data_IF_079867758167
#
_entry.id   IF_079867758167
#
_cell.length_a   1.000
_cell.length_b   1.000
_cell.length_c   1.000
_cell.angle_alpha   90.00
_cell.angle_beta   90.00
_cell.angle_gamma   90.00
#
_symmetry.space_group_name_H-M   'P 1'
#
loop_
_entity.id
_entity.type
_entity.pdbx_description
1 polymer ?
#
# COMPACT_ATOMS: atom_id res chain seq x y z
N UNK A 1 63.17 9.04 2.62
CA UNK A 1 62.79 7.72 2.42
C UNK A 1 61.34 7.40 2.97
N UNK A 2 60.19 8.54 2.52
CA UNK A 2 58.86 8.14 3.74
C UNK A 2 57.93 8.04 2.40
N UNK A 3 57.93 8.26 0.81
CA UNK A 3 56.58 8.34 0.16
C UNK A 3 56.89 6.88 -0.53
N UNK A 4 57.05 5.63 -0.58
CA UNK A 4 56.70 4.30 -0.85
C UNK A 4 55.54 3.68 0.24
N UNK A 5 55.81 4.26 1.45
CA UNK A 5 54.64 3.65 2.60
C UNK A 5 53.04 4.16 2.33
N UNK A 6 53.19 5.59 2.09
CA UNK A 6 51.52 6.42 1.97
C UNK A 6 51.21 5.87 0.00
N UNK A 7 51.68 5.59 -0.61
CA UNK A 7 51.13 5.04 -1.78
C UNK A 7 50.87 3.41 -2.29
N UNK A 8 51.23 2.47 -1.02
CA UNK A 8 50.80 1.01 -0.75
C UNK A 8 49.37 1.21 0.21
N UNK A 9 49.31 2.42 1.25
CA UNK A 9 48.01 2.38 2.18
C UNK A 9 47.24 2.87 1.28
N UNK A 10 47.53 3.72 0.29
CA UNK A 10 46.27 4.49 -0.65
C UNK A 10 45.99 3.54 -1.86
N UNK A 11 46.87 2.55 -2.27
CA UNK A 11 46.35 1.43 -3.35
C UNK A 11 45.07 0.07 -2.24
N UNK A 12 45.72 0.24 -1.19
CA UNK A 12 44.85 -0.79 -0.40
C UNK A 12 43.54 0.00 -0.25
N UNK A 13 43.33 0.96 -0.11
CA UNK A 13 42.42 1.97 0.65
C UNK A 13 41.33 1.95 -0.82
N UNK A 14 41.85 2.05 -1.68
CA UNK A 14 41.24 2.64 -3.48
C UNK A 14 40.83 0.91 -3.48
N UNK A 15 41.52 -0.28 -3.48
CA UNK A 15 41.15 -1.80 -3.66
C UNK A 15 39.92 -2.01 -2.96
N UNK A 16 39.67 -1.31 -1.54
CA UNK A 16 38.45 -1.54 -0.51
C UNK A 16 37.62 -0.85 -1.17
N UNK A 17 37.52 0.42 -1.57
CA UNK A 17 36.64 1.79 -1.49
C UNK A 17 35.96 1.46 -3.00
N UNK A 18 36.52 1.43 -3.68
CA UNK A 18 36.20 1.06 -4.91
C UNK A 18 34.90 -0.07 -4.84
N UNK A 19 35.49 -1.53 -4.89
CA UNK A 19 34.67 -2.59 -4.47
C UNK A 19 33.03 -2.26 -4.14
N UNK A 20 33.23 -1.77 -2.78
CA UNK A 20 32.17 -1.49 -1.49
C UNK A 20 31.24 -0.36 -2.87
N UNK A 21 31.92 0.58 -3.34
CA UNK A 21 31.20 1.70 -3.64
C UNK A 21 30.18 0.98 -4.90
N UNK A 22 30.75 0.26 -5.71
CA UNK A 22 29.78 -0.83 -6.89
C UNK A 22 28.56 -1.33 -6.10
N UNK A 23 28.99 -2.05 -5.10
CA UNK A 23 28.34 -2.61 -4.37
C UNK A 23 27.01 -1.74 -4.02
N UNK A 24 27.04 -0.91 -3.43
CA UNK A 24 25.95 -0.03 -2.69
C UNK A 24 25.49 0.86 -3.85
N UNK A 25 26.31 1.08 -4.98
CA UNK A 25 25.71 1.59 -6.25
C UNK A 25 25.06 0.41 -7.10
N UNK A 26 25.18 -0.47 -7.50
CA UNK A 26 24.26 -1.90 -7.50
C UNK A 26 23.22 -1.93 -6.68
N UNK A 27 23.04 -2.04 -5.45
CA UNK A 27 22.18 -2.15 -4.13
C UNK A 27 20.87 -1.23 -4.73
N UNK A 28 21.55 0.07 -4.69
CA UNK A 28 20.38 1.31 -4.60
C UNK A 28 19.67 1.29 -5.97
N UNK A 29 21.14 0.85 -7.66
CA UNK A 29 20.03 0.16 -8.27
C UNK A 29 19.10 -0.53 -8.29
N UNK A 30 18.92 -1.29 -7.94
CA UNK A 30 18.21 -2.55 -7.30
C UNK A 30 16.87 -2.18 -6.47
N UNK A 31 17.04 -1.52 -5.21
CA UNK A 31 15.76 -0.44 -4.86
C UNK A 31 15.36 0.76 -5.67
N UNK A 32 16.01 1.24 -6.47
CA UNK A 32 15.45 2.54 -7.72
C UNK A 32 14.28 1.62 -8.68
N UNK A 33 15.12 0.65 -9.05
CA UNK A 33 14.27 -0.55 -10.14
C UNK A 33 12.92 -1.10 -9.17
N UNK A 34 13.06 -1.72 -8.63
CA UNK A 34 12.00 -3.01 -7.75
C UNK A 34 11.27 -2.28 -6.25
N UNK A 35 11.91 -1.23 -5.71
CA UNK A 35 11.09 -0.09 -4.50
C UNK A 35 10.03 -0.20 -4.93
N UNK A 36 9.78 0.80 -5.81
CA UNK A 36 8.24 1.22 -6.39
C UNK A 36 7.30 0.10 -6.72
N UNK A 37 7.38 -0.96 -6.82
CA UNK A 37 6.95 -2.47 -6.62
C UNK A 37 5.87 -2.62 -5.12
N UNK A 38 6.81 -2.61 -4.45
CA UNK A 38 6.54 -2.78 -2.81
C UNK A 38 5.84 -1.52 -2.00
N UNK A 39 5.85 -0.27 -3.11
CA UNK A 39 5.31 1.05 -2.36
C UNK A 39 6.50 1.78 -2.25
N UNK A 40 7.88 1.49 -2.23
CA UNK A 40 9.00 1.86 -1.46
C UNK A 40 9.99 2.59 -2.61
N UNK A 41 9.86 4.40 -2.16
CA UNK A 41 10.76 5.11 -2.94
C UNK A 41 11.83 5.96 -2.15
N UNK A 42 13.13 5.97 -2.97
CA UNK A 42 14.21 6.28 -2.18
C UNK A 42 13.74 7.42 -2.71
N UNK A 43 13.57 8.25 -3.82
CA UNK A 43 12.98 10.03 -4.12
C UNK A 43 11.87 10.04 -4.96
N UNK A 44 10.62 10.70 -4.26
CA UNK A 44 9.31 11.04 -4.30
C UNK A 44 9.21 11.30 -5.75
N UNK A 45 8.48 10.27 -6.53
CA UNK A 45 7.90 10.80 -7.67
C UNK A 45 7.80 11.73 -7.93
N UNK A 46 7.56 12.40 -9.25
CA UNK A 46 6.79 13.32 -9.76
C UNK A 46 5.31 13.07 -9.54
N UNK A 47 4.44 14.15 -9.25
CA UNK A 47 3.03 13.69 -9.20
C UNK A 47 2.40 13.77 -10.95
N UNK A 48 3.03 13.63 -11.97
CA UNK A 48 2.51 12.75 -13.10
C UNK A 48 2.93 11.28 -13.31
N UNK A 49 4.24 10.76 -12.56
CA UNK A 49 4.61 9.52 -12.28
C UNK A 49 4.22 8.71 -11.53
N UNK A 50 3.28 9.26 -10.50
CA UNK A 50 2.63 8.80 -8.97
C UNK A 50 1.34 8.22 -9.82
N UNK A 51 0.64 9.21 -10.65
CA UNK A 51 -0.06 9.29 -11.09
C UNK A 51 -0.45 8.20 -12.21
N UNK A 52 0.36 7.64 -13.14
CA UNK A 52 0.61 6.89 -14.02
C UNK A 52 1.07 5.70 -13.27
N UNK A 53 1.40 5.42 -12.03
CA UNK A 53 2.01 4.00 -11.32
C UNK A 53 0.89 3.38 -10.97
N UNK A 54 -0.35 4.67 -10.07
CA UNK A 54 -1.41 4.49 -9.62
C UNK A 54 -2.68 3.21 -10.74
N UNK A 55 -2.47 4.29 -12.26
CA UNK A 55 -3.11 3.71 -13.07
C UNK A 55 -2.98 2.23 -13.58
N UNK A 56 -1.41 2.30 -13.65
CA UNK A 56 -1.13 1.20 -13.76
C UNK A 56 -1.31 -0.44 -13.05
N UNK A 57 -1.21 0.42 -11.53
CA UNK A 57 -1.27 -0.29 -10.75
C UNK A 57 -3.14 -1.12 -10.46
N UNK A 58 -3.64 0.22 -10.56
CA UNK A 58 -5.60 -0.14 -10.75
C UNK A 58 -5.79 -1.26 -12.06
N UNK A 59 -5.62 -0.42 -12.97
CA UNK A 59 -5.46 -1.89 -14.67
C UNK A 59 -4.74 -3.34 -14.34
N UNK A 60 -3.95 -3.56 -13.28
CA UNK A 60 -2.68 -4.32 -13.23
C UNK A 60 -4.39 -5.19 -12.32
N UNK A 61 -5.22 -4.83 -11.17
CA UNK A 61 -5.33 -5.51 -10.26
C UNK A 61 -7.34 -5.34 -10.08
N UNK A 62 -7.18 -4.32 -11.24
CA UNK A 62 -9.04 -3.87 -10.90
C UNK A 62 -9.84 -4.77 -11.85
N UNK A 63 -10.77 -5.82 -11.39
CA UNK A 63 -11.63 -6.45 -11.55
C UNK A 63 -12.62 -6.20 -12.70
N UNK A 64 -12.30 -4.78 -13.49
CA UNK A 64 -13.00 -4.61 -14.61
C UNK A 64 -11.89 -4.63 -15.44
N UNK A 65 -10.61 -4.41 -15.42
CA UNK A 65 -9.79 -4.34 -16.66
C UNK A 65 -9.54 -4.58 -17.64
N UNK A 66 -10.23 -5.62 -18.08
CA UNK A 66 -10.11 -5.87 -19.58
C UNK A 66 -11.37 -5.73 -20.23
N UNK A 67 -12.33 -4.63 -19.69
CA UNK A 67 -13.37 -3.98 -20.18
C UNK A 67 -12.82 -3.03 -21.42
N UNK A 68 -13.71 -2.89 -22.38
CA UNK A 68 -13.21 -1.76 -23.50
C UNK A 68 -13.98 -0.44 -22.51
N UNK A 69 -14.87 -0.21 -21.66
CA UNK A 69 -14.66 0.77 -20.87
C UNK A 69 -13.66 1.27 -19.95
N UNK A 70 -12.66 0.67 -19.35
CA UNK A 70 -11.41 0.83 -18.97
C UNK A 70 -10.47 0.62 -20.14
N UNK A 71 -10.26 0.45 -21.07
CA UNK A 71 -9.43 1.46 -22.22
C UNK A 71 -9.24 2.71 -22.58
N UNK A 72 -10.84 2.98 -22.68
CA UNK A 72 -11.32 3.96 -23.01
C UNK A 72 -10.86 4.97 -21.74
N UNK A 73 -11.46 4.85 -20.28
CA UNK A 73 -11.19 5.65 -19.71
C UNK A 73 -9.56 5.50 -18.72
N UNK A 74 -9.08 4.51 -19.11
CA UNK A 74 -7.44 4.23 -19.07
C UNK A 74 -6.81 5.68 -19.83
N UNK A 75 -7.20 5.99 -21.09
CA UNK A 75 -6.75 6.90 -22.24
C UNK A 75 -7.17 8.22 -21.32
N UNK A 76 -8.20 8.32 -21.38
CA UNK A 76 -8.96 10.08 -20.38
C UNK A 76 -8.19 10.20 -19.53
N UNK A 77 -8.05 9.32 -18.39
CA UNK A 77 -7.29 9.43 -16.88
C UNK A 77 -5.54 9.36 -17.06
N UNK A 78 -5.11 9.15 -18.36
CA UNK A 78 -3.77 9.42 -18.34
C UNK A 78 -3.58 11.32 -19.07
N UNK A 79 -4.65 11.78 -19.71
CA UNK A 79 -4.79 12.91 -20.41
C UNK A 79 -5.33 13.70 -18.70
N UNK A 80 -5.61 13.84 -17.96
CA UNK A 80 -6.54 14.26 -16.88
C UNK A 80 -4.78 14.39 -15.88
N UNK A 81 -3.97 13.44 -15.84
CA UNK A 81 -2.89 13.58 -14.99
C UNK A 81 -1.32 13.83 -15.69
N UNK A 82 -1.83 14.37 -17.01
CA UNK A 82 -1.32 15.19 -18.41
C UNK A 82 -0.94 16.26 -17.32
N UNK A 83 0.70 17.13 -16.79
CA UNK A 83 1.04 18.01 -16.15
C UNK A 83 0.71 18.22 -15.03
N UNK A 84 0.52 17.17 -14.28
CA UNK A 84 0.07 17.74 -12.95
C UNK A 84 1.25 18.11 -12.12
N UNK A 85 1.14 18.77 -11.44
CA UNK A 85 1.83 19.39 -10.36
C UNK A 85 2.01 19.11 -9.19
N UNK A 86 0.95 18.74 -7.87
CA UNK A 86 0.92 17.95 -6.97
C UNK A 86 0.60 16.58 -7.18
N UNK A 87 0.45 15.71 -6.43
CA UNK A 87 -0.11 14.52 -6.09
C UNK A 87 -1.60 14.50 -6.06
N UNK A 88 -2.25 15.79 -5.37
CA UNK A 88 -3.76 15.78 -5.22
C UNK A 88 -4.06 16.35 -6.49
N UNK A 89 -3.88 16.72 -7.82
CA UNK A 89 -4.09 16.70 -9.26
C UNK A 89 -4.54 15.42 -9.80
N UNK A 90 -3.80 14.39 -9.45
CA UNK A 90 -3.64 13.37 -9.72
C UNK A 90 -5.22 12.78 -9.74
N UNK A 91 -5.63 12.65 -8.46
CA UNK A 91 -6.81 12.32 -7.30
C UNK A 91 -7.68 12.49 -8.32
N UNK A 92 -8.49 12.87 -9.08
CA UNK A 92 -9.62 13.20 -9.48
C UNK A 92 -9.38 11.66 -10.78
N UNK A 93 -8.75 11.34 -11.59
CA UNK A 93 -8.16 10.65 -12.57
C UNK A 93 -8.01 9.30 -12.34
N UNK A 94 -7.21 9.30 -10.78
CA UNK A 94 -7.84 8.08 -9.78
C UNK A 94 -8.86 7.30 -9.46
N UNK A 95 -9.52 8.83 -9.26
CA UNK A 95 -11.32 8.03 -8.42
C UNK A 95 -11.85 7.56 -9.50
N UNK A 96 -11.75 8.24 -10.91
CA UNK A 96 -12.41 7.82 -11.37
C UNK A 96 -12.08 6.69 -12.01
N UNK A 97 -10.70 6.10 -12.24
CA UNK A 97 -10.03 5.09 -12.46
C UNK A 97 -10.57 4.14 -11.71
N UNK A 98 -10.84 4.17 -10.26
CA UNK A 98 -11.20 3.15 -9.41
C UNK A 98 -12.71 2.86 -9.52
N UNK A 99 -13.44 3.88 -9.99
CA UNK A 99 -14.88 3.43 -10.35
C UNK A 99 -15.30 3.12 -11.62
N UNK A 100 -14.38 2.94 -12.59
CA UNK A 100 -14.66 2.37 -13.73
C UNK A 100 -13.99 0.35 -13.74
N UNK A 101 -12.29 0.58 -13.05
CA UNK A 101 -11.72 -0.50 -13.14
C UNK A 101 -11.97 -1.23 -11.63
N UNK A 102 -12.34 -0.76 -10.70
CA UNK A 102 -11.81 -1.24 -9.12
C UNK A 102 -13.06 -1.66 -8.89
N UNK A 103 -13.93 -1.55 -9.38
CA UNK A 103 -15.75 -1.83 -8.49
C UNK A 103 -16.01 -0.90 -7.43
N UNK A 104 -17.15 -1.40 -7.01
CA UNK A 104 -18.38 -0.97 -6.16
C UNK A 104 -17.33 -0.43 -4.83
N UNK A 105 -16.20 -1.73 -4.67
CA UNK A 105 -15.62 -0.88 -3.13
C UNK A 105 -14.41 -0.55 -3.32
N UNK A 106 -13.94 0.12 -4.26
CA UNK A 106 -12.69 0.56 -4.76
C UNK A 106 -12.33 1.70 -4.51
N UNK A 107 -11.76 2.44 -3.93
CA UNK A 107 -12.07 4.11 -3.43
C UNK A 107 -10.38 4.40 -3.22
N UNK A 108 -10.29 5.81 -3.61
CA UNK A 108 -9.14 6.55 -2.99
C UNK A 108 -9.11 7.04 -1.62
N UNK A 109 -8.32 6.63 -0.22
CA UNK A 109 -8.38 7.47 0.46
C UNK A 109 -7.33 8.04 0.70
N UNK A 110 -7.72 9.52 0.81
CA UNK A 110 -6.31 10.29 0.90
C UNK A 110 -6.26 10.39 2.76
N UNK A 111 -4.77 10.96 3.01
CA UNK A 111 -4.64 11.16 4.37
C UNK A 111 -5.37 11.40 5.31
N UNK A 112 -5.75 13.32 4.92
CA UNK A 112 -7.07 13.54 5.87
C UNK A 112 -8.46 12.75 6.53
N UNK A 113 -8.68 11.79 4.97
CA UNK A 113 -9.81 11.04 5.04
C UNK A 113 -9.68 9.65 5.97
N UNK A 114 -8.44 9.23 5.51
CA UNK A 114 -7.75 8.13 6.70
C UNK A 114 -8.05 8.85 8.30
N UNK A 115 -7.64 9.77 8.46
CA UNK A 115 -7.55 10.49 9.85
C UNK A 115 -8.62 10.67 10.71
N UNK A 116 -9.66 11.16 9.77
CA UNK A 116 -11.22 11.38 10.24
C UNK A 116 -11.87 10.01 10.38
N UNK A 117 -11.60 8.95 9.71
CA UNK A 117 -11.76 7.34 10.03
C UNK A 117 -11.17 6.67 11.28
N UNK A 118 -10.33 7.52 12.36
CA UNK A 118 -9.95 7.42 13.46
C UNK A 118 -10.66 7.99 14.36
N UNK A 119 -12.07 7.77 14.16
CA UNK A 119 -12.95 8.39 15.76
C UNK A 119 -13.30 6.78 17.05
N UNK A 120 -12.78 7.18 17.53
CA UNK A 120 -12.90 5.75 18.40
C UNK A 120 -14.14 4.99 18.63
N UNK A 121 -13.73 3.76 17.14
CA UNK A 121 -15.05 2.81 17.49
C UNK A 121 -14.63 2.29 19.10
N UNK A 122 -15.67 2.31 19.82
CA UNK A 122 -16.29 1.44 20.89
C UNK A 122 -15.86 0.07 20.32
N UNK A 123 -15.24 -1.08 20.53
CA UNK A 123 -15.09 -2.34 20.80
C UNK A 123 -16.65 -3.28 20.72
N UNK A 124 -17.26 -3.18 19.64
CA UNK A 124 -18.43 -3.99 19.57
C UNK A 124 -18.03 -5.52 19.16
N UNK A 125 -18.08 -6.08 20.00
CA UNK A 125 -18.32 -7.45 20.27
C UNK A 125 -19.41 -8.36 19.45
N UNK A 126 -19.09 -9.50 19.10
CA UNK A 126 -20.29 -10.25 18.37
C UNK A 126 -21.27 -10.51 19.62
N UNK A 127 -22.56 -10.73 19.18
CA UNK A 127 -23.52 -11.09 19.84
C UNK A 127 -24.17 -12.49 19.22
N UNK A 128 -24.11 -13.32 20.45
CA UNK A 128 -24.67 -14.92 19.87
C UNK A 128 -26.32 -15.07 20.56
N UNK A 129 -27.49 -15.46 19.45
CA UNK A 129 -28.67 -16.02 20.22
C UNK A 129 -28.99 -16.75 19.67
N UNK A 130 -29.87 -17.65 20.47
CA UNK A 130 -30.94 -18.73 20.35
C UNK A 130 -31.97 -18.71 19.08
N UNK A 131 -32.43 -18.81 18.30
CA UNK A 131 -33.64 -19.12 17.83
C UNK A 131 -34.33 -20.14 17.72
N UNK A 132 -35.03 -21.09 18.03
CA UNK A 132 -35.36 -22.28 18.33
C UNK A 132 -33.71 -22.85 18.20
N UNK A 133 -33.84 -23.88 17.43
CA UNK A 133 -32.71 -24.93 17.22
C UNK A 133 -31.37 -24.03 16.45
N UNK A 134 -31.64 -22.76 15.92
CA UNK A 134 -30.73 -22.06 15.10
C UNK A 134 -29.89 -21.10 15.59
N UNK A 135 -28.37 -21.05 15.79
CA UNK A 135 -27.92 -20.53 16.81
C UNK A 135 -27.57 -18.79 15.60
N UNK A 136 -27.75 -17.69 15.99
CA UNK A 136 -27.81 -16.62 15.24
C UNK A 136 -26.87 -15.85 15.61
N UNK A 137 -25.48 -15.85 14.93
CA UNK A 137 -24.25 -15.15 15.24
C UNK A 137 -24.69 -13.52 14.49
N UNK A 138 -24.59 -12.45 15.03
CA UNK A 138 -24.39 -10.85 14.42
C UNK A 138 -23.02 -10.23 15.30
N UNK A 139 -21.87 -10.57 13.58
CA UNK A 139 -20.82 -9.99 13.60
C UNK A 139 -20.82 -8.47 13.19
N UNK A 140 -20.53 -7.45 14.18
CA UNK A 140 -20.27 -5.86 14.04
C UNK A 140 -19.67 -5.53 12.36
N UNK A 141 -18.94 -4.55 12.00
CA UNK A 141 -18.17 -4.42 11.48
C UNK A 141 -16.72 -4.21 11.75
N UNK A 142 -16.02 -4.72 11.28
CA UNK A 142 -14.43 -4.97 11.84
C UNK A 142 -14.13 -4.55 11.00
N UNK A 143 -13.77 -3.02 11.38
CA UNK A 143 -12.57 -2.09 10.65
C UNK A 143 -11.44 -2.44 11.23
N UNK A 144 -10.12 -2.81 10.09
CA UNK A 144 -9.20 -3.29 10.26
C UNK A 144 -8.10 -2.17 9.88
N UNK A 145 -7.62 -0.49 10.63
CA UNK A 145 -6.32 -0.28 9.99
C UNK A 145 -5.09 -0.45 10.41
N UNK A 146 -4.55 -0.11 9.32
CA UNK A 146 -3.41 -0.54 9.20
C UNK A 146 -2.10 -0.78 10.55
N UNK A 147 -2.48 0.56 11.43
CA UNK A 147 -1.57 0.65 12.61
C UNK A 147 -2.25 -0.55 13.72
N UNK A 148 -3.21 -1.42 13.68
CA UNK A 148 -4.00 -1.94 14.55
C UNK A 148 -3.73 -3.32 14.19
N UNK A 149 -3.02 -3.72 13.12
CA UNK A 149 -2.49 -4.65 12.68
C UNK A 149 -1.90 -5.56 13.32
N UNK A 150 -1.33 -5.28 14.87
CA UNK A 150 -0.87 -6.15 15.28
C UNK A 150 -1.88 -6.29 16.73
N UNK A 151 -3.03 -5.09 16.82
CA UNK A 151 -3.84 -5.35 17.87
C UNK A 151 -5.32 -6.15 17.38
N UNK A 152 -5.39 -6.49 16.26
CA UNK A 152 -6.25 -7.02 15.19
C UNK A 152 -5.95 -8.73 15.33
N UNK A 153 -4.79 -8.79 15.60
CA UNK A 153 -4.87 -10.88 16.22
C UNK A 153 -5.36 -10.95 17.60
N UNK A 154 -5.22 -9.70 18.91
CA UNK A 154 -5.91 -10.13 20.14
C UNK A 154 -7.34 -9.67 20.04
N UNK A 155 -7.93 -8.57 18.97
CA UNK A 155 -9.29 -8.31 18.94
C UNK A 155 -9.68 -9.47 18.43
N UNK A 156 -8.96 -9.97 17.36
CA UNK A 156 -9.42 -11.29 16.21
C UNK A 156 -9.50 -12.59 17.09
N UNK A 157 -8.96 -13.12 18.20
CA UNK A 157 -9.15 -13.77 19.10
C UNK A 157 -10.38 -13.58 19.96
N UNK A 158 -10.01 -12.37 20.04
CA UNK A 158 -11.68 -11.98 21.70
C UNK A 158 -13.12 -12.58 20.44
N UNK A 159 -13.14 -11.89 19.28
CA UNK A 159 -14.15 -11.82 18.63
C UNK A 159 -14.13 -13.76 18.18
N UNK A 160 -13.47 -14.16 18.14
CA UNK A 160 -13.83 -15.75 18.18
C UNK A 160 -13.93 -16.15 19.30
N UNK A 161 -13.46 -16.03 20.41
CA UNK A 161 -14.02 -16.56 21.35
C UNK A 161 -15.38 -16.66 22.12
N UNK A 162 -15.93 -15.38 21.68
CA UNK A 162 -17.50 -15.42 22.07
C UNK A 162 -18.49 -15.91 21.50
N UNK A 163 -17.93 -16.81 19.94
CA UNK A 163 -18.59 -17.35 19.66
C UNK A 163 -18.38 -19.12 20.11
N UNK A 164 -16.71 -19.56 20.40
CA UNK A 164 -16.44 -20.61 21.18
C UNK A 164 -17.04 -20.96 22.45
N UNK A 165 -17.22 -19.59 23.01
CA UNK A 165 -17.69 -20.00 24.05
C UNK A 165 -19.24 -20.57 24.52
N UNK A 166 -20.08 -19.69 23.26
CA UNK A 166 -21.08 -20.06 22.46
C UNK A 166 -21.54 -21.69 22.58
N UNK A 167 -20.52 -21.49 21.81
CA UNK A 167 -20.38 -23.30 21.13
C UNK A 167 -20.41 -24.71 22.68
N UNK A 168 -19.49 -24.05 23.50
CA UNK A 168 -19.49 -25.13 24.39
C UNK A 168 -20.22 -25.28 25.70
N UNK A 169 -21.09 -23.81 25.54
CA UNK A 169 -22.09 -24.48 26.62
C UNK A 169 -23.34 -24.82 26.45
#
# INVERSE_FOLDING_TARGET
MKTKSKNKKLRIALGICIPLIIIIAAALAVVMKYGPTFGFYLVPPSAERYGKDALATIGKSGIYSGSDEWKSTYEECLKMIENAESYEDTYPAIKKALSVCGGKHSMLMTKSESQDTTESYDEVLPTVSLDGDIAIIKLPDFLVTAEDFLVTAEAGQKYAKVAEDFIHE
#
